data_IF_766843231568
#
_entry.id   IF_766843231568
#
_cell.length_a   1.000
_cell.length_b   1.000
_cell.length_c   1.000
_cell.angle_alpha   90.00
_cell.angle_beta   90.00
_cell.angle_gamma   90.00
#
_symmetry.space_group_name_H-M   'P 1'
#
loop_
_entity.id
_entity.type
_entity.pdbx_description
1 polymer ?
#
# COMPACT_ATOMS: atom_id res chain seq x y z
N UNK A 1 13.86 -1.27 -8.17
CA UNK A 1 12.70 0.16 -8.41
C UNK A 1 12.84 1.54 -7.48
N UNK A 2 14.11 1.61 -6.80
CA UNK A 2 14.46 2.54 -5.54
C UNK A 2 14.19 3.70 -6.29
N UNK A 3 14.68 3.67 -7.70
CA UNK A 3 15.01 5.07 -7.73
C UNK A 3 13.50 5.52 -8.15
N UNK A 4 12.84 4.88 -9.08
CA UNK A 4 11.09 5.34 -9.25
C UNK A 4 10.71 5.22 -8.07
N UNK A 5 10.45 4.68 -7.36
CA UNK A 5 9.94 4.81 -5.98
C UNK A 5 10.29 6.22 -5.44
N UNK A 6 11.65 6.65 -5.58
CA UNK A 6 11.92 8.15 -5.06
C UNK A 6 10.92 8.96 -5.58
N UNK A 7 11.22 8.93 -6.96
CA UNK A 7 10.55 10.05 -8.15
C UNK A 7 9.43 9.94 -7.94
N UNK A 8 8.27 9.36 -7.42
CA UNK A 8 6.83 8.99 -7.45
C UNK A 8 6.68 9.55 -6.23
N UNK A 9 7.58 9.39 -5.37
CA UNK A 9 7.56 9.88 -3.45
C UNK A 9 7.83 11.48 -3.37
N UNK A 10 8.48 12.30 -4.13
CA UNK A 10 9.15 13.59 -4.09
C UNK A 10 8.05 14.30 -5.00
N UNK A 11 7.38 13.13 -6.00
CA UNK A 11 5.88 14.25 -6.90
C UNK A 11 5.12 14.26 -6.09
N UNK A 12 4.91 13.28 -4.92
CA UNK A 12 3.78 13.60 -3.77
C UNK A 12 4.34 14.11 -2.87
N UNK A 13 5.16 14.93 -2.72
CA UNK A 13 5.70 15.37 -1.33
C UNK A 13 6.32 14.73 0.29
N UNK A 14 7.02 13.20 -0.54
CA UNK A 14 6.66 12.42 0.68
C UNK A 14 5.68 11.57 1.44
N UNK A 15 4.29 11.98 0.72
CA UNK A 15 3.22 11.97 1.92
C UNK A 15 2.38 10.46 1.51
N UNK A 16 2.83 9.97 0.37
CA UNK A 16 2.65 8.11 0.20
C UNK A 16 4.17 7.87 0.72
N UNK A 17 3.17 6.64 1.81
CA UNK A 17 4.57 5.54 1.92
C UNK A 17 5.25 4.70 1.27
N UNK A 18 7.04 4.53 1.05
CA UNK A 18 7.56 4.05 0.38
C UNK A 18 7.25 2.92 -0.28
N UNK A 19 6.90 1.90 0.78
CA UNK A 19 6.89 0.61 0.62
C UNK A 19 5.29 0.54 -0.06
N UNK A 20 4.37 1.19 -0.12
CA UNK A 20 3.42 1.52 -0.84
C UNK A 20 3.41 1.59 -2.46
N UNK A 21 4.49 2.53 -2.91
CA UNK A 21 4.64 2.97 -3.90
C UNK A 21 5.11 2.05 -4.70
N UNK A 22 6.61 1.35 -3.68
CA UNK A 22 7.19 0.08 -4.18
C UNK A 22 6.30 -1.25 -5.02
N UNK A 23 4.91 -1.48 -4.23
CA UNK A 23 3.81 -2.51 -4.01
C UNK A 23 3.09 -1.89 -5.24
N UNK A 24 2.56 -0.86 -5.50
CA UNK A 24 2.34 -0.38 -6.39
C UNK A 24 3.17 -0.60 -8.20
N UNK A 25 4.08 -0.07 -7.84
CA UNK A 25 4.96 -0.01 -8.65
C UNK A 25 4.94 -1.85 -9.53
N UNK A 26 5.39 -2.82 -8.73
CA UNK A 26 5.55 -4.24 -9.12
C UNK A 26 4.26 -4.48 -9.35
N UNK A 27 2.49 -4.30 -9.13
CA UNK A 27 1.71 -4.48 -9.77
C UNK A 27 1.27 -3.56 -11.10
N UNK A 28 1.88 -3.03 -11.17
CA UNK A 28 1.98 -2.07 -12.16
C UNK A 28 2.92 -2.23 -13.73
N UNK A 29 3.54 -3.19 -13.36
CA UNK A 29 4.53 -3.64 -14.39
C UNK A 29 5.61 -2.64 -14.37
N UNK A 30 6.09 -1.61 -13.21
CA UNK A 30 6.76 -0.05 -13.25
C UNK A 30 6.31 0.53 -14.60
N UNK A 31 4.82 0.43 -14.86
CA UNK A 31 4.80 1.52 -15.48
C UNK A 31 4.53 2.80 -14.73
N UNK A 32 4.82 3.78 -15.03
CA UNK A 32 4.84 5.30 -13.74
C UNK A 32 3.58 5.54 -13.89
N UNK A 33 2.78 5.87 -15.02
CA UNK A 33 1.96 7.01 -15.25
C UNK A 33 0.90 6.01 -15.12
N UNK A 34 0.96 4.39 -15.32
CA UNK A 34 -0.64 3.80 -14.28
C UNK A 34 0.02 3.60 -12.62
N UNK A 35 0.75 3.38 -12.06
CA UNK A 35 1.26 3.38 -11.19
C UNK A 35 0.56 4.83 -10.28
N UNK A 36 0.87 5.77 -11.02
CA UNK A 36 0.60 7.23 -10.32
C UNK A 36 -1.47 7.28 -10.43
N UNK A 37 -1.62 6.65 -11.46
CA UNK A 37 -3.26 6.64 -11.42
C UNK A 37 -3.58 5.80 -10.24
N UNK A 38 -3.47 4.78 -9.81
CA UNK A 38 -3.49 3.66 -8.85
C UNK A 38 -3.57 4.26 -7.56
N UNK A 39 -2.45 4.73 -7.87
CA UNK A 39 -2.02 5.72 -6.32
C UNK A 39 -2.98 6.71 -6.12
N UNK A 40 -3.21 7.56 -7.05
CA UNK A 40 -4.33 8.58 -7.05
C UNK A 40 -5.99 8.02 -6.82
N UNK A 41 -6.30 7.06 -7.76
CA UNK A 41 -7.23 6.47 -6.84
C UNK A 41 -7.80 6.06 -5.51
N UNK A 42 -6.29 5.55 -4.90
CA UNK A 42 -6.28 4.77 -3.44
C UNK A 42 -6.53 5.81 -2.70
N UNK A 43 -5.87 6.80 -3.29
CA UNK A 43 -5.77 8.31 -1.96
C UNK A 43 -7.04 8.56 -1.99
N UNK A 44 -7.88 9.15 -3.15
CA UNK A 44 -9.07 9.21 -3.08
C UNK A 44 -10.23 8.62 -2.18
N UNK A 45 -9.80 6.87 -2.82
CA UNK A 45 -10.55 5.97 -1.95
C UNK A 45 -10.76 5.96 -0.14
N UNK A 46 -9.51 6.56 0.01
CA UNK A 46 -8.80 6.50 1.13
C UNK A 46 -9.95 7.51 2.44
N UNK A 47 -10.32 8.83 1.69
CA UNK A 47 -10.85 9.38 2.67
C UNK A 47 -12.52 9.48 2.29
N UNK A 48 -12.92 8.97 1.40
CA UNK A 48 -14.29 8.22 0.37
C UNK A 48 -15.25 7.38 2.16
N UNK A 49 -16.08 7.42 1.62
CA UNK A 49 -17.21 6.54 2.80
C UNK A 49 -16.88 5.67 4.32
N UNK A 50 -15.77 6.28 5.37
CA UNK A 50 -15.15 6.16 6.17
C UNK A 50 -13.87 5.01 5.85
N UNK A 51 -13.88 5.15 4.66
CA UNK A 51 -12.82 3.76 4.75
C UNK A 51 -11.88 3.73 5.71
N UNK A 52 -10.65 4.63 5.87
CA UNK A 52 -9.75 4.76 6.50
C UNK A 52 -10.45 4.10 8.22
N UNK A 53 -11.53 4.31 8.72
CA UNK A 53 -12.16 3.78 10.06
C UNK A 53 -12.55 2.91 9.96
N UNK A 54 -13.11 2.34 8.68
CA UNK A 54 -13.39 0.73 8.10
C UNK A 54 -11.98 0.03 8.54
N UNK A 55 -11.22 0.22 8.53
CA UNK A 55 -9.87 -0.73 8.27
C UNK A 55 -9.11 -0.28 9.35
N UNK A 56 -8.97 1.29 10.48
CA UNK A 56 -9.21 0.67 11.91
C UNK A 56 -10.37 -0.55 12.65
N UNK A 57 -11.00 -0.95 12.36
CA UNK A 57 -11.69 -2.16 12.61
C UNK A 57 -11.35 -3.14 12.62
N UNK A 58 -11.01 -3.22 11.63
CA UNK A 58 -10.53 -4.61 11.20
C UNK A 58 -8.95 -4.56 11.46
N UNK A 59 -8.08 -3.65 11.92
CA UNK A 59 -6.89 -3.81 11.96
C UNK A 59 -6.03 -5.31 12.65
N UNK A 60 -7.15 -5.65 13.68
CA UNK A 60 -6.80 -7.14 14.74
C UNK A 60 -6.50 -8.09 13.29
N UNK A 61 -7.65 -8.13 12.78
CA UNK A 61 -7.55 -9.49 11.15
C UNK A 61 -6.45 -9.59 10.64
N UNK A 62 -5.29 -8.12 10.21
CA UNK A 62 -4.02 -8.03 9.35
C UNK A 62 -2.86 -8.31 10.57
N UNK A 63 -3.21 -8.08 11.74
CA UNK A 63 -2.01 -8.07 12.44
C UNK A 63 -2.05 -9.75 13.03
N UNK A 64 -3.11 -10.31 13.02
CA UNK A 64 -3.49 -11.93 13.24
C UNK A 64 -2.17 -12.77 12.23
N UNK A 65 -2.33 -12.37 10.77
CA UNK A 65 -1.56 -12.86 9.78
C UNK A 65 -0.06 -11.91 9.55
N UNK A 66 0.33 -11.11 11.07
CA UNK A 66 1.81 -10.78 10.82
C UNK A 66 1.95 -9.90 9.96
N UNK A 67 0.70 -9.20 9.30
CA UNK A 67 1.14 -7.14 8.40
C UNK A 67 0.92 -6.87 9.30
N UNK A 68 2.05 -6.05 9.39
CA UNK A 68 2.50 -4.91 10.51
C UNK A 68 1.91 -3.92 9.85
N UNK A 69 2.26 -3.72 8.26
CA UNK A 69 2.80 -2.43 7.96
C UNK A 69 1.18 -1.50 7.27
N UNK A 70 0.68 -0.84 8.56
CA UNK A 70 -0.58 -0.18 8.19
C UNK A 70 -1.13 0.25 6.63
N UNK A 71 -0.20 0.92 5.75
CA UNK A 71 -0.59 1.69 4.61
C UNK A 71 -0.73 0.08 3.59
N UNK A 72 0.30 -0.68 4.02
CA UNK A 72 -0.25 -1.92 2.70
C UNK A 72 -1.48 -2.34 3.38
N UNK A 73 -2.24 -2.55 4.10
CA UNK A 73 -3.19 -3.36 4.77
C UNK A 73 -4.06 -2.80 4.42
N UNK A 74 -4.19 -0.91 4.55
CA UNK A 74 -5.23 -0.10 3.85
C UNK A 74 -5.25 -0.27 2.28
N UNK A 75 -4.29 -0.19 1.80
CA UNK A 75 -4.08 -0.53 0.24
C UNK A 75 -4.29 -1.33 -0.29
N UNK A 76 -4.57 -2.88 0.90
CA UNK A 76 -5.05 -4.04 0.35
C UNK A 76 -6.33 -4.47 0.49
N UNK A 77 -6.70 -3.10 1.07
CA UNK A 77 -8.49 -3.30 1.21
C UNK A 77 -8.95 -2.16 0.37
N UNK A 78 -8.68 -1.50 -0.23
CA UNK A 78 -9.18 -0.99 -1.71
C UNK A 78 -9.12 -2.09 -3.06
N UNK A 79 -7.53 -2.62 -3.12
CA UNK A 79 -6.92 -3.50 -4.21
C UNK A 79 -8.61 -4.69 -4.24
N UNK A 80 -8.64 -5.13 -2.84
CA UNK A 80 -9.94 -6.03 -3.07
C UNK A 80 -11.16 -5.72 -3.08
N UNK A 81 -11.60 -4.39 -2.60
CA UNK A 81 -12.93 -4.15 -3.31
C UNK A 81 -12.83 -3.98 -4.67
N UNK A 82 -11.82 -3.52 -5.19
CA UNK A 82 -11.75 -3.19 -6.87
C UNK A 82 -11.49 -4.57 -8.02
N UNK A 83 -10.85 -5.68 -7.29
CA UNK A 83 -10.49 -6.78 -7.92
C UNK A 83 -11.44 -8.08 -6.94
N UNK A 84 -12.20 -8.12 -6.20
CA UNK A 84 -12.84 -9.07 -5.41
C UNK A 84 -11.84 -10.13 -5.02
N UNK A 85 -10.80 -9.62 -4.62
CA UNK A 85 -9.82 -10.48 -3.88
C UNK A 85 -9.86 -10.88 -2.10
N UNK A 86 -9.35 -11.50 -1.42
CA UNK A 86 -9.20 -11.47 -0.31
C UNK A 86 -7.76 -10.54 0.27
N UNK A 87 -8.11 -9.23 0.74
CA UNK A 87 -7.23 -8.35 1.29
C UNK A 87 -6.29 -8.73 2.48
N UNK A 88 -6.31 -9.70 3.71
CA UNK A 88 -5.64 -10.25 4.26
C UNK A 88 -4.80 -11.00 3.55
N UNK A 89 -4.90 -12.33 2.40
CA UNK A 89 -4.28 -12.88 1.83
C UNK A 89 -3.52 -12.00 1.21
N UNK A 90 -3.78 -10.62 0.16
CA UNK A 90 -2.89 -9.72 -0.55
C UNK A 90 -1.85 -9.21 0.07
N UNK A 91 -2.46 -8.54 1.23
CA UNK A 91 -0.89 -8.44 2.37
C UNK A 91 -0.13 -9.07 3.04
N UNK A 92 -0.62 -10.69 2.85
CA UNK A 92 0.08 -11.05 3.36
C UNK A 92 1.24 -11.79 2.36
N UNK A 93 0.49 -12.01 0.93
CA UNK A 93 1.63 -12.67 0.00
C UNK A 93 2.49 -11.42 -0.74
N UNK A 94 2.23 -10.08 -0.47
CA UNK A 94 2.84 -9.00 -0.95
C UNK A 94 4.04 -8.70 0.22
N UNK A 95 3.33 -9.01 2.04
CA UNK A 95 4.89 -8.54 2.97
C UNK A 95 5.93 -9.74 2.53
N UNK A 96 5.60 -11.09 2.10
CA UNK A 96 6.10 -12.21 2.14
C UNK A 96 7.07 -11.97 0.82
N UNK A 97 6.60 -11.78 -0.24
CA UNK A 97 7.35 -12.13 -1.82
C UNK A 97 7.52 -10.95 -2.46
N UNK A 98 7.30 -9.52 -2.22
CA UNK A 98 7.84 -8.46 -2.49
C UNK A 98 8.88 -7.77 -1.76
N UNK A 99 9.10 -8.19 -0.38
CA UNK A 99 9.90 -8.26 0.52
C UNK A 99 10.22 -6.72 0.91
N UNK A 100 9.33 -6.07 1.87
CA UNK A 100 9.31 -4.70 2.04
C UNK A 100 10.98 -3.91 1.95
N UNK A 101 11.55 -3.10 0.81
CA UNK A 101 12.84 -2.77 1.12
C UNK A 101 12.78 -1.44 1.65
N UNK A 102 11.76 -1.11 1.90
CA UNK A 102 12.31 0.22 3.16
C UNK A 102 11.85 0.20 4.28
N UNK A 103 12.72 -0.24 5.84
CA UNK A 103 12.60 -0.48 6.53
C UNK A 103 12.79 0.82 7.53
N UNK A 104 11.87 1.38 7.76
CA UNK A 104 11.76 2.91 8.94
C UNK A 104 12.51 2.18 9.87
N UNK A 105 13.65 3.43 10.05
CA UNK A 105 14.72 3.41 10.77
C UNK A 105 13.90 3.98 12.28
N UNK A 106 14.01 3.10 13.31
CA UNK A 106 13.68 3.86 14.63
C UNK A 106 14.69 4.60 14.80
N UNK A 107 14.41 5.80 14.78
CA UNK A 107 14.95 6.44 15.61
C UNK A 107 14.94 6.88 17.31
N UNK A 108 15.99 6.29 17.91
CA UNK A 108 16.24 5.98 19.23
C UNK A 108 16.15 7.05 20.22
#
# INVERSE_FOLDING_TARGET
YIQQTMQISAMWNHSINFNLIYVALNLCGKDVNLTIQLLFAFEQWKFRDKNEQNYKKKKNEFLKRRCCNHNINLFAMFFSETHKKNATEFAAAVTINDGLPFVEKKIK
#
